data_IF_088298043130
#
_entry.id   IF_088298043130
#
_cell.length_a   1.000
_cell.length_b   1.000
_cell.length_c   1.000
_cell.angle_alpha   90.00
_cell.angle_beta   90.00
_cell.angle_gamma   90.00
#
_symmetry.space_group_name_H-M   'P 1'
#
loop_
_entity.id
_entity.type
_entity.pdbx_description
1 polymer ?
#
# COMPACT_ATOMS: atom_id res chain seq x y z
N UNK A 1 50.60 -20.23 -31.05
CA UNK A 1 49.20 -20.54 -30.40
C UNK A 1 49.83 -20.56 -29.06
N UNK A 2 49.22 -19.94 -27.91
CA UNK A 2 49.13 -20.58 -26.55
C UNK A 2 49.01 -21.99 -26.65
N UNK A 3 49.82 -22.64 -25.75
CA UNK A 3 50.01 -23.75 -25.48
C UNK A 3 48.26 -24.12 -24.90
N UNK A 4 47.69 -25.12 -24.71
CA UNK A 4 46.12 -25.65 -23.96
C UNK A 4 46.02 -25.73 -22.88
N UNK A 5 47.49 -26.33 -21.86
CA UNK A 5 47.91 -26.44 -20.58
C UNK A 5 47.79 -24.78 -20.12
N UNK A 6 48.39 -23.63 -20.71
CA UNK A 6 48.44 -22.46 -20.57
C UNK A 6 46.94 -22.05 -20.77
N UNK A 7 46.26 -22.13 -21.68
CA UNK A 7 44.60 -21.58 -21.62
C UNK A 7 43.99 -22.17 -20.41
N UNK A 8 43.76 -23.27 -20.52
CA UNK A 8 43.07 -24.14 -19.18
C UNK A 8 43.72 -23.62 -18.15
N UNK A 9 44.95 -23.51 -17.41
CA UNK A 9 45.53 -22.63 -16.62
C UNK A 9 44.55 -21.11 -16.28
N UNK A 10 44.99 -20.48 -17.35
CA UNK A 10 44.30 -19.37 -17.03
C UNK A 10 42.70 -19.02 -17.32
N UNK A 11 41.58 -20.33 -17.72
CA UNK A 11 39.88 -20.50 -17.32
C UNK A 11 40.53 -20.51 -16.13
N UNK A 12 40.61 -21.70 -15.25
CA UNK A 12 40.71 -21.55 -14.06
C UNK A 12 40.83 -20.98 -13.17
N UNK A 13 42.09 -20.36 -13.40
CA UNK A 13 42.08 -19.06 -12.72
C UNK A 13 40.92 -17.89 -12.60
N UNK A 14 40.77 -17.87 -13.66
CA UNK A 14 39.40 -16.79 -13.81
C UNK A 14 38.09 -17.49 -13.03
N UNK A 15 37.94 -19.00 -13.56
CA UNK A 15 36.76 -19.60 -13.07
C UNK A 15 37.06 -19.20 -11.29
N UNK A 16 38.13 -19.31 -11.11
CA UNK A 16 38.00 -18.95 -9.52
C UNK A 16 37.87 -17.73 -8.65
N UNK A 17 38.35 -16.98 -9.60
CA UNK A 17 38.22 -15.04 -9.19
C UNK A 17 36.99 -14.49 -9.10
N UNK A 18 35.98 -15.35 -10.60
CA UNK A 18 35.01 -15.14 -10.72
C UNK A 18 33.82 -15.85 -9.42
N UNK A 19 34.07 -17.26 -9.39
CA UNK A 19 33.51 -17.50 -8.50
C UNK A 19 33.56 -16.69 -7.03
N UNK A 20 34.75 -16.53 -6.38
CA UNK A 20 35.07 -15.83 -5.44
C UNK A 20 34.31 -14.36 -5.30
N UNK A 21 34.37 -13.72 -6.47
CA UNK A 21 33.84 -12.21 -6.27
C UNK A 21 32.19 -12.82 -6.50
N UNK A 22 31.88 -13.61 -7.09
CA UNK A 22 30.23 -13.87 -6.98
C UNK A 22 29.79 -14.40 -5.79
N UNK A 23 30.78 -15.46 -4.99
CA UNK A 23 30.27 -15.77 -3.48
C UNK A 23 30.35 -14.65 -3.05
N UNK A 24 31.20 -13.72 -2.78
CA UNK A 24 31.19 -12.23 -2.07
C UNK A 24 29.98 -11.63 -2.46
N UNK A 25 29.76 -11.59 -3.53
CA UNK A 25 28.29 -10.42 -4.09
C UNK A 25 27.35 -11.55 -2.91
N UNK A 26 26.93 -13.06 -3.68
CA UNK A 26 26.05 -12.98 -3.05
C UNK A 26 25.92 -13.70 -1.33
N UNK A 27 27.12 -13.15 -0.83
CA UNK A 27 27.32 -13.26 0.87
C UNK A 27 26.22 -11.79 1.44
N UNK A 28 26.17 -11.44 0.30
CA UNK A 28 25.27 -10.50 0.84
C UNK A 28 23.94 -10.04 1.44
N UNK A 29 23.17 -11.58 1.02
CA UNK A 29 22.24 -12.23 1.51
C UNK A 29 22.00 -12.29 2.58
N UNK A 30 23.21 -12.71 3.12
CA UNK A 30 23.89 -13.52 4.87
C UNK A 30 24.18 -12.46 5.78
N UNK A 31 25.21 -11.28 5.09
CA UNK A 31 26.18 -10.63 5.84
C UNK A 31 25.45 -9.12 5.69
N UNK A 32 24.79 -8.60 4.52
CA UNK A 32 24.08 -7.17 4.03
C UNK A 32 23.06 -6.93 5.99
N UNK A 33 22.98 -5.55 5.98
CA UNK A 33 23.04 -4.59 7.00
C UNK A 33 21.16 -5.62 6.94
N UNK A 34 21.27 -5.94 8.33
CA UNK A 34 19.96 -6.24 8.85
C UNK A 34 19.24 -5.17 9.80
N UNK A 35 18.25 -4.75 9.96
CA UNK A 35 17.31 -3.87 10.98
C UNK A 35 16.13 -3.42 9.79
N UNK A 36 15.14 -2.85 11.09
CA UNK A 36 14.00 -2.39 10.67
C UNK A 36 14.60 -0.78 10.42
N UNK A 37 15.47 -0.16 10.41
CA UNK A 37 15.86 0.95 9.49
C UNK A 37 16.67 0.69 8.29
N UNK A 38 16.01 0.15 7.32
CA UNK A 38 16.40 0.15 5.98
C UNK A 38 16.79 1.42 5.48
N UNK A 39 17.03 2.28 5.83
CA UNK A 39 17.14 4.15 5.46
C UNK A 39 18.52 4.47 5.07
N UNK A 40 19.00 4.55 3.94
CA UNK A 40 20.36 4.96 3.07
C UNK A 40 19.32 6.67 3.36
N UNK A 41 18.09 6.56 3.48
CA UNK A 41 17.37 8.38 3.40
C UNK A 41 17.40 8.83 5.21
N UNK A 42 17.14 8.08 6.22
CA UNK A 42 17.15 8.88 7.17
C UNK A 42 18.62 9.71 7.38
N UNK A 43 18.14 11.06 7.98
CA UNK A 43 18.80 11.80 8.09
C UNK A 43 19.29 11.60 9.93
N UNK A 44 19.77 10.36 10.57
CA UNK A 44 20.00 10.02 11.74
C UNK A 44 21.15 10.50 12.57
N UNK A 45 21.17 11.56 13.37
CA UNK A 45 22.38 12.29 14.22
C UNK A 45 21.55 13.56 13.67
N UNK A 46 20.85 13.93 12.54
CA UNK A 46 20.53 15.15 12.32
C UNK A 46 19.55 15.58 13.43
N UNK A 47 19.55 16.68 14.44
CA UNK A 47 18.69 17.46 15.34
C UNK A 47 17.90 17.47 15.48
N UNK A 48 17.07 17.90 13.84
CA UNK A 48 15.37 18.06 13.16
C UNK A 48 14.71 16.71 13.10
N UNK A 49 15.40 16.06 11.94
CA UNK A 49 14.95 14.85 12.27
C UNK A 49 14.75 13.89 13.80
N UNK A 50 15.78 13.89 14.23
CA UNK A 50 15.65 13.36 16.00
C UNK A 50 14.46 14.24 16.57
N UNK A 51 14.04 15.33 16.29
CA UNK A 51 13.24 15.85 16.80
C UNK A 51 12.04 15.35 16.95
N UNK A 52 11.52 14.97 15.99
CA UNK A 52 10.22 14.18 15.16
C UNK A 52 10.73 13.18 16.07
N UNK A 53 11.54 12.14 16.13
CA UNK A 53 11.67 10.83 17.19
C UNK A 53 11.21 11.05 18.72
N UNK A 54 12.08 12.22 19.49
CA UNK A 54 12.20 12.53 20.43
C UNK A 54 10.00 13.19 20.88
N UNK A 55 9.83 13.91 19.99
CA UNK A 55 7.97 14.01 19.95
C UNK A 55 7.56 12.76 20.13
N UNK A 56 7.85 11.89 18.93
CA UNK A 56 6.79 10.63 19.25
C UNK A 56 7.28 9.48 20.72
N UNK A 57 8.42 10.02 21.11
CA UNK A 57 8.90 9.09 22.53
C UNK A 57 8.45 9.91 23.97
N UNK A 58 8.45 11.21 23.71
CA UNK A 58 7.60 12.16 25.18
C UNK A 58 6.14 12.29 24.85
N UNK A 59 5.24 12.33 23.51
CA UNK A 59 4.27 12.50 23.45
C UNK A 59 3.68 11.25 22.62
N UNK A 60 3.99 9.92 22.56
CA UNK A 60 3.29 8.75 22.07
C UNK A 60 1.80 9.41 21.93
N UNK A 61 1.15 9.24 20.33
CA UNK A 61 -0.53 9.01 20.29
C UNK A 61 -0.82 8.49 20.86
N UNK A 62 -2.18 8.59 21.69
CA UNK A 62 -2.99 8.21 22.61
C UNK A 62 -4.15 7.40 21.40
N UNK A 63 -3.75 7.89 20.72
CA UNK A 63 -5.21 7.24 19.55
C UNK A 63 -4.76 7.41 18.23
N UNK A 64 -5.14 6.77 17.00
CA UNK A 64 -4.86 6.81 16.18
C UNK A 64 -6.59 6.99 15.16
N UNK A 65 -6.65 8.21 14.17
CA UNK A 65 -7.94 8.33 13.59
C UNK A 65 -7.64 7.90 12.53
N UNK A 66 -9.19 7.33 11.79
CA UNK A 66 -9.72 6.87 11.00
C UNK A 66 -10.47 7.74 10.38
N UNK A 67 -10.02 8.82 9.37
CA UNK A 67 -10.54 9.36 8.67
C UNK A 67 -11.41 8.82 7.13
N UNK A 68 -12.76 8.81 7.01
CA UNK A 68 -13.22 8.55 6.02
C UNK A 68 -13.81 9.97 5.74
N UNK A 69 -14.12 10.57 4.15
CA UNK A 69 -14.96 11.27 2.80
C UNK A 69 -15.94 10.57 2.71
N UNK A 70 -17.51 10.84 2.67
CA UNK A 70 -18.26 10.62 2.21
C UNK A 70 -18.82 11.95 1.12
N UNK A 71 -18.81 11.47 0.02
CA UNK A 71 -19.44 12.93 -1.10
C UNK A 71 -19.96 11.63 -2.32
N UNK A 72 -19.45 12.70 -3.46
CA UNK A 72 -20.31 12.58 -4.88
C UNK A 72 -19.64 11.49 -5.38
N UNK A 73 -20.39 10.57 -5.68
CA UNK A 73 -19.22 9.62 -6.37
C UNK A 73 -18.62 10.29 -7.96
N UNK A 74 -17.99 9.38 -8.39
CA UNK A 74 -16.93 9.82 -9.78
C UNK A 74 -17.79 10.01 -10.99
N UNK A 75 -18.67 9.26 -10.97
CA UNK A 75 -19.59 9.46 -12.12
C UNK A 75 -20.63 10.55 -12.26
N UNK A 76 -20.78 10.68 -13.22
CA UNK A 76 -21.63 12.62 -13.40
C UNK A 76 -23.47 11.99 -12.97
N UNK A 77 -23.29 13.23 -11.57
CA UNK A 77 -24.93 13.16 -11.52
C UNK A 77 -24.87 13.29 -9.99
N UNK A 78 -26.18 14.30 -9.44
CA UNK A 78 -26.33 15.13 -8.08
C UNK A 78 -26.46 13.68 -7.26
N UNK A 79 -25.60 13.55 -5.98
CA UNK A 79 -25.65 12.73 -5.26
C UNK A 79 -25.63 13.72 -3.60
N UNK A 80 -27.19 13.56 -3.16
CA UNK A 80 -27.01 13.75 -1.75
C UNK A 80 -26.52 12.93 -0.07
N UNK A 81 -25.65 13.42 0.42
CA UNK A 81 -25.26 12.75 1.35
C UNK A 81 -25.69 12.77 2.46
N UNK A 82 -26.86 13.33 2.05
CA UNK A 82 -28.03 13.29 3.58
C UNK A 82 -29.06 12.50 3.02
N UNK A 83 -29.23 11.75 1.92
CA UNK A 83 -30.16 11.13 1.66
C UNK A 83 -30.96 9.92 3.05
N UNK A 84 -32.11 9.69 2.82
CA UNK A 84 -32.46 8.42 4.21
C UNK A 84 -31.85 7.42 3.83
N UNK A 85 -31.62 6.85 2.51
CA UNK A 85 -31.08 5.79 1.91
C UNK A 85 -29.44 5.39 2.27
N UNK A 86 -28.79 6.49 2.05
CA UNK A 86 -27.37 7.01 2.10
C UNK A 86 -26.84 7.02 3.79
N UNK A 87 -28.00 7.47 4.26
CA UNK A 87 -27.23 7.12 5.69
C UNK A 87 -27.51 6.04 6.63
N UNK A 88 -28.74 5.30 6.34
CA UNK A 88 -29.36 4.18 6.36
C UNK A 88 -28.05 2.86 6.04
N UNK A 89 -27.37 2.85 4.86
CA UNK A 89 -26.58 2.48 4.37
C UNK A 89 -25.21 2.63 5.00
N UNK A 90 -24.64 4.21 5.58
CA UNK A 90 -23.58 4.04 6.19
C UNK A 90 -23.88 3.72 7.76
N UNK A 91 -24.64 4.07 8.77
CA UNK A 91 -25.26 2.89 10.04
C UNK A 91 -24.98 1.51 9.62
N UNK A 92 -25.59 1.28 8.16
CA UNK A 92 -25.10 -0.32 8.31
C UNK A 92 -23.75 -1.03 7.92
N UNK A 93 -22.86 -0.06 7.24
CA UNK A 93 -21.36 -0.44 7.42
C UNK A 93 -21.03 0.15 8.96
N UNK A 94 -21.04 1.19 9.55
CA UNK A 94 -20.74 1.10 10.60
C UNK A 94 -21.16 -0.10 11.36
N UNK A 95 -22.01 -0.78 11.86
CA UNK A 95 -23.02 -1.76 12.23
C UNK A 95 -21.96 -3.31 12.02
N UNK A 96 -21.33 -3.44 10.63
CA UNK A 96 -20.48 -4.49 10.08
C UNK A 96 -19.33 -4.16 10.44
N UNK A 97 -18.68 -2.97 10.92
CA UNK A 97 -17.53 -2.68 11.02
C UNK A 97 -17.50 -3.20 12.29
N UNK A 98 -18.40 -2.72 12.97
CA UNK A 98 -18.50 -3.02 14.56
C UNK A 98 -18.87 -4.52 15.19
N UNK A 99 -19.40 -5.19 14.08
CA UNK A 99 -19.40 -7.05 14.68
C UNK A 99 -18.40 -7.56 14.15
N UNK A 100 -17.21 -6.89 13.24
CA UNK A 100 -16.24 -7.96 12.98
C UNK A 100 -15.20 -7.79 14.38
N UNK A 101 -15.06 -8.49 15.02
CA UNK A 101 -13.79 -8.82 15.98
C UNK A 101 -12.57 -8.07 15.83
N UNK A 102 -12.60 -9.00 14.57
CA UNK A 102 -10.90 -8.43 14.52
C UNK A 102 -10.58 -6.74 14.14
N UNK A 103 -11.35 -6.00 13.59
CA UNK A 103 -11.91 -4.67 13.66
C UNK A 103 -12.09 -3.94 14.89
N UNK A 104 -12.65 -4.02 15.07
CA UNK A 104 -13.82 -3.43 15.94
C UNK A 104 -12.83 -3.48 17.36
N UNK A 105 -12.29 -4.43 18.19
CA UNK A 105 -11.62 -4.49 18.79
C UNK A 105 -9.87 -3.39 19.19
N UNK A 106 -9.85 -2.82 18.22
CA UNK A 106 -8.95 -1.76 17.94
C UNK A 106 -9.42 -0.49 18.23
N UNK A 107 -10.76 -0.07 18.09
CA UNK A 107 -11.66 1.43 18.13
C UNK A 107 -11.16 1.58 19.97
N UNK A 108 -11.09 2.94 20.14
CA UNK A 108 -11.39 3.24 21.27
C UNK A 108 -12.44 4.30 21.68
N UNK A 109 -13.49 3.75 22.91
CA UNK A 109 -13.98 5.14 23.28
C UNK A 109 -13.68 6.08 23.43
N UNK A 110 -14.53 7.50 22.54
CA UNK A 110 -13.71 8.51 22.75
C UNK A 110 -15.54 9.73 23.22
N UNK A 111 -15.54 10.41 23.41
CA UNK A 111 -16.30 12.11 23.83
C UNK A 111 -16.88 12.08 22.57
N UNK A 112 -17.69 12.42 21.59
CA UNK A 112 -18.05 12.74 20.59
C UNK A 112 -18.92 13.92 20.85
N UNK A 113 -18.63 15.24 20.42
CA UNK A 113 -19.11 16.47 20.34
C UNK A 113 -21.02 16.56 20.07
N UNK A 114 -20.97 16.14 18.63
CA UNK A 114 -22.04 15.75 17.88
C UNK A 114 -23.43 15.13 18.73
N UNK A 115 -23.19 14.32 19.52
CA UNK A 115 -24.34 13.59 20.16
C UNK A 115 -23.85 13.86 21.61
N UNK A 116 -22.61 14.65 22.58
CA UNK A 116 -22.37 14.66 23.81
C UNK A 116 -22.23 13.23 24.78
N UNK A 117 -21.96 12.58 23.98
CA UNK A 117 -22.06 11.03 24.87
C UNK A 117 -20.62 10.30 23.84
N UNK A 118 -20.25 9.32 24.70
CA UNK A 118 -19.24 8.62 24.29
C UNK A 118 -19.52 7.19 23.22
N UNK A 119 -18.80 7.63 22.08
CA UNK A 119 -18.60 6.83 21.01
C UNK A 119 -17.79 6.07 20.47
N UNK A 120 -17.95 4.95 19.86
CA UNK A 120 -17.10 3.96 19.78
C UNK A 120 -16.86 3.42 18.14
N UNK A 121 -16.29 3.34 17.46
CA UNK A 121 -16.31 3.37 15.94
C UNK A 121 -16.12 4.36 15.00
N UNK A 122 -15.99 4.16 13.84
CA UNK A 122 -16.32 5.12 12.59
C UNK A 122 -17.31 6.25 12.56
N UNK A 123 -17.71 7.29 13.15
CA UNK A 123 -18.32 7.92 13.65
C UNK A 123 -18.97 9.45 12.64
N UNK A 124 -19.64 9.29 12.13
CA UNK A 124 -20.12 10.95 11.09
C UNK A 124 -21.53 11.21 11.34
N UNK A 125 -22.28 11.89 10.39
CA UNK A 125 -23.46 12.19 10.36
C UNK A 125 -24.61 11.26 10.73
N UNK A 126 -24.34 9.99 9.68
CA UNK A 126 -25.27 9.21 9.76
C UNK A 126 -25.47 8.68 11.39
N UNK A 127 -24.37 8.09 11.83
CA UNK A 127 -24.26 7.48 13.61
C UNK A 127 -24.90 8.65 14.25
N UNK A 128 -24.70 10.03 13.68
CA UNK A 128 -25.54 11.04 15.24
C UNK A 128 -26.60 10.67 14.57
N UNK A 129 -27.45 11.25 13.63
CA UNK A 129 -28.95 10.94 13.40
C UNK A 129 -29.17 10.26 13.79
N UNK A 130 -28.97 8.93 13.81
CA UNK A 130 -28.96 7.45 14.10
C UNK A 130 -29.35 7.31 16.03
N UNK A 131 -28.19 7.88 16.69
CA UNK A 131 -28.29 7.83 17.93
C UNK A 131 -29.32 8.91 18.36
N UNK A 132 -29.42 10.62 18.38
CA UNK A 132 -30.38 11.09 17.99
C UNK A 132 -31.88 10.57 17.87
N UNK A 133 -32.62 10.58 16.54
CA UNK A 133 -33.71 9.94 16.58
C UNK A 133 -33.92 8.60 16.88
N UNK A 134 -33.13 7.96 17.73
CA UNK A 134 -33.24 7.09 18.98
C UNK A 134 -33.50 7.13 20.15
N UNK A 135 -33.20 8.48 20.52
CA UNK A 135 -33.78 9.15 21.63
C UNK A 135 -32.33 8.56 22.92
N UNK A 136 -30.78 8.36 21.88
CA UNK A 136 -30.01 7.70 22.98
C UNK A 136 -28.95 8.64 23.55
N UNK A 137 -29.26 10.12 22.94
CA UNK A 137 -27.99 11.70 23.01
C UNK A 137 -28.74 11.95 23.30
N UNK A 138 -28.21 12.96 24.99
CA UNK A 138 -28.85 14.55 25.17
C UNK A 138 -29.42 15.45 24.04
N UNK A 139 -28.72 15.23 23.27
CA UNK A 139 -28.83 15.77 22.27
C UNK A 139 -30.53 16.07 21.92
N UNK A 140 -31.22 14.32 21.48
CA UNK A 140 -32.61 14.29 21.50
C UNK A 140 -33.41 14.87 21.91
N UNK A 141 -33.04 15.50 23.34
CA UNK A 141 -33.64 16.19 24.76
C UNK A 141 -33.62 17.87 24.05
N UNK A 142 -32.32 17.96 23.84
CA UNK A 142 -31.94 19.46 23.22
C UNK A 142 -32.85 19.82 22.28
N UNK A 143 -32.90 19.33 21.26
CA UNK A 143 -34.22 19.59 20.00
C UNK A 143 -35.25 19.04 20.47
N UNK A 144 -35.91 18.47 21.23
CA UNK A 144 -36.93 17.75 21.47
C UNK A 144 -37.92 17.47 20.71
N UNK A 145 -36.80 16.43 19.91
CA UNK A 145 -37.23 14.82 19.55
C UNK A 145 -38.24 14.35 20.14
N UNK A 146 -39.48 13.85 18.89
CA UNK A 146 -40.38 13.08 19.58
C UNK A 146 -40.70 12.25 18.83
N UNK A 147 -40.09 12.03 17.54
CA UNK A 147 -40.73 11.58 15.97
C UNK A 147 -40.01 9.87 16.45
N UNK A 148 -40.08 9.16 15.21
CA UNK A 148 -40.19 7.68 15.19
C UNK A 148 -38.35 7.45 15.48
N UNK A 149 -38.08 5.89 15.55
CA UNK A 149 -36.90 5.59 15.16
C UNK A 149 -36.17 5.68 13.86
N UNK A 150 -34.96 5.89 13.94
CA UNK A 150 -33.94 5.65 12.93
C UNK A 150 -34.46 4.47 11.94
N UNK A 151 -34.73 3.58 11.98
CA UNK A 151 -34.76 2.54 11.20
C UNK A 151 -36.60 2.66 10.68
N UNK A 152 -37.07 2.92 11.71
CA UNK A 152 -39.02 3.13 11.33
C UNK A 152 -38.99 5.07 10.54
N UNK A 153 -37.95 5.44 10.36
CA UNK A 153 -38.37 7.04 10.06
C UNK A 153 -38.51 7.05 8.49
N UNK A 154 -39.33 7.91 8.48
CA UNK A 154 -39.48 8.36 6.69
C UNK A 154 -38.56 10.14 6.46
N UNK A 155 -38.35 10.75 5.12
CA UNK A 155 -37.90 11.46 4.86
C UNK A 155 -38.27 13.10 5.28
N UNK A 156 -39.85 12.64 5.96
CA UNK A 156 -40.50 13.89 6.16
C UNK A 156 -39.75 14.10 8.22
N UNK A 157 -39.44 12.84 8.68
CA UNK A 157 -39.15 12.56 10.13
C UNK A 157 -37.39 12.92 9.85
N UNK A 158 -36.75 12.51 8.84
CA UNK A 158 -35.18 13.08 8.77
C UNK A 158 -35.20 14.55 7.90
N UNK A 159 -35.74 15.02 7.48
CA UNK A 159 -36.52 16.53 7.40
C UNK A 159 -36.21 17.33 8.43
N UNK A 160 -37.26 16.92 9.53
CA UNK A 160 -37.70 17.22 10.58
C UNK A 160 -36.35 17.48 11.56
N UNK A 161 -35.52 16.02 12.30
CA UNK A 161 -34.82 15.92 12.97
C UNK A 161 -33.31 17.20 12.36
N UNK A 162 -32.91 17.08 10.76
CA UNK A 162 -32.66 17.62 10.75
C UNK A 162 -32.43 19.50 10.46
N UNK A 163 -33.43 19.60 10.09
CA UNK A 163 -33.78 20.74 10.60
C UNK A 163 -33.65 21.80 11.91
N UNK A 164 -33.81 20.91 13.06
CA UNK A 164 -33.43 21.14 14.35
C UNK A 164 -32.11 21.03 14.59
N UNK A 165 -31.95 19.74 14.11
CA UNK A 165 -29.95 20.19 14.22
C UNK A 165 -29.63 20.84 13.95
N UNK A 166 -29.85 21.34 12.55
CA UNK A 166 -28.96 22.96 11.69
C UNK A 166 -29.14 23.85 12.12
N UNK A 167 -30.29 24.05 12.87
CA UNK A 167 -30.69 25.24 13.64
C UNK A 167 -29.86 25.48 15.05
N UNK A 168 -29.29 24.47 15.97
CA UNK A 168 -28.47 24.70 17.06
C UNK A 168 -27.82 26.03 16.48
N UNK A 169 -27.39 26.97 17.81
CA UNK A 169 -26.32 27.81 17.68
C UNK A 169 -25.45 27.20 19.10
N UNK A 170 -24.22 27.82 18.61
CA UNK A 170 -23.42 27.99 19.54
C UNK A 170 -23.32 29.43 20.03
N UNK A 171 -22.32 29.23 21.32
CA UNK A 171 -22.77 30.69 21.89
C UNK A 171 -21.96 32.04 21.21
N UNK A 172 -21.54 31.79 19.84
CA UNK A 172 -20.55 32.72 18.73
C UNK A 172 -22.29 32.89 17.96
N UNK A 173 -23.21 32.18 18.09
CA UNK A 173 -24.08 32.52 16.71
C UNK A 173 -24.01 31.41 15.59
N UNK A 174 -23.07 30.54 15.82
CA UNK A 174 -22.35 29.79 14.66
C UNK A 174 -23.30 28.72 14.77
N UNK A 175 -23.56 27.93 13.94
CA UNK A 175 -24.26 26.70 13.68
C UNK A 175 -23.18 25.67 13.16
N UNK A 176 -22.88 24.82 14.44
CA UNK A 176 -21.46 23.47 14.03
C UNK A 176 -21.79 22.77 13.45
N UNK A 177 -23.35 21.95 13.64
CA UNK A 177 -23.33 21.37 12.45
C UNK A 177 -23.84 21.21 11.16
N UNK A 178 -24.45 22.42 10.76
CA UNK A 178 -24.24 22.95 9.21
C UNK A 178 -22.77 23.21 9.02
N UNK A 179 -22.27 23.33 9.84
CA UNK A 179 -20.70 23.56 9.13
C UNK A 179 -20.05 22.52 9.38
N UNK A 180 -20.69 21.35 9.61
CA UNK A 180 -19.93 19.88 9.52
C UNK A 180 -20.04 19.37 8.31
N UNK A 181 -21.42 19.40 7.61
CA UNK A 181 -21.59 19.06 6.33
C UNK A 181 -21.03 20.55 5.36
N UNK A 182 -20.72 19.78 3.89
CA UNK A 182 -20.46 20.72 2.96
C UNK A 182 -20.78 20.72 2.21
N UNK A 183 -21.85 21.61 1.42
CA UNK A 183 -22.58 22.47 0.16
C UNK A 183 -24.06 22.24 0.97
N UNK A 184 -23.95 22.37 1.98
CA UNK A 184 -25.59 22.53 2.49
C UNK A 184 -26.71 23.24 2.27
N UNK A 185 -27.57 22.87 1.68
CA UNK A 185 -28.60 23.27 0.98
C UNK A 185 -29.90 23.13 0.96
N UNK A 186 -30.90 23.89 1.78
CA UNK A 186 -32.62 23.70 2.00
C UNK A 186 -33.28 23.78 0.74
N UNK A 187 -33.90 22.74 0.20
CA UNK A 187 -34.70 22.80 -1.32
C UNK A 187 -36.00 23.37 -0.82
N UNK A 188 -37.01 23.53 -1.83
CA UNK A 188 -38.09 24.41 -1.63
C UNK A 188 -39.17 23.68 -0.93
N UNK A 189 -39.40 22.01 -1.14
CA UNK A 189 -40.08 20.90 -0.22
C UNK A 189 -39.44 20.72 1.33
N UNK A 190 -38.53 21.92 1.83
CA UNK A 190 -37.86 21.95 2.67
C UNK A 190 -36.96 20.69 3.02
N UNK A 191 -36.87 19.70 2.60
CA UNK A 191 -35.27 18.92 2.33
C UNK A 191 -34.07 19.36 2.43
N UNK A 192 -33.12 18.53 2.69
CA UNK A 192 -31.56 19.17 2.75
C UNK A 192 -30.91 17.99 1.92
N UNK A 193 -30.27 19.13 1.03
CA UNK A 193 -29.07 18.46 0.92
C UNK A 193 -28.13 18.79 0.86
N UNK A 194 -27.02 17.66 1.14
CA UNK A 194 -25.17 18.67 0.95
C UNK A 194 -24.53 17.79 0.21
N UNK A 195 -23.23 17.81 -0.10
CA UNK A 195 -22.36 17.37 -0.86
C UNK A 195 -21.41 16.41 -0.44
N UNK A 196 -20.74 16.65 0.94
CA UNK A 196 -19.88 15.86 1.58
C UNK A 196 -20.01 15.85 2.93
N UNK A 197 -19.48 14.98 3.53
CA UNK A 197 -19.26 15.49 4.97
C UNK A 197 -17.47 14.17 5.41
N UNK A 198 -17.62 14.00 6.53
CA UNK A 198 -16.24 12.86 6.73
C UNK A 198 -16.68 12.42 8.40
N UNK A 199 -16.40 11.05 8.35
CA UNK A 199 -16.37 9.54 9.62
C UNK A 199 -14.97 9.85 10.15
N UNK A 200 -14.82 9.88 11.22
CA UNK A 200 -13.70 10.00 11.98
C UNK A 200 -13.96 8.55 13.06
N UNK A 201 -13.33 7.71 13.24
CA UNK A 201 -12.82 6.84 14.19
C UNK A 201 -11.35 6.99 14.93
N UNK A 202 -11.32 6.54 16.24
CA UNK A 202 -10.32 6.40 16.73
C UNK A 202 -10.33 5.36 17.57
N UNK A 203 -8.49 4.61 16.91
CA UNK A 203 -7.98 3.07 17.70
C UNK A 203 -6.73 3.29 18.43
N UNK A 204 -7.04 2.54 19.41
CA UNK A 204 -5.83 2.44 20.44
C UNK A 204 -4.48 1.85 19.65
N UNK A 205 -3.45 2.95 19.82
CA UNK A 205 -2.39 2.82 19.36
C UNK A 205 -1.43 1.68 19.91
N UNK A 206 -1.56 0.86 21.30
CA UNK A 206 -1.57 0.38 22.00
C UNK A 206 -1.31 -0.95 21.74
N UNK A 207 -2.83 -1.59 20.35
CA UNK A 207 -3.09 -2.53 20.28
C UNK A 207 -2.46 -2.32 18.42
N UNK A 208 -2.13 -1.36 17.74
CA UNK A 208 -1.93 -1.45 16.59
C UNK A 208 -0.85 -1.24 16.28
N UNK A 209 0.31 -1.08 16.99
CA UNK A 209 1.35 -0.75 17.39
C UNK A 209 2.67 -1.70 17.70
N UNK A 210 3.59 -2.04 16.90
CA UNK A 210 4.65 -3.07 17.51
C UNK A 210 4.81 -2.85 19.04
N UNK A 211 5.56 -4.11 19.79
CA UNK A 211 5.67 -4.20 20.84
C UNK A 211 6.40 -2.87 21.64
N UNK A 212 7.36 -2.50 20.80
CA UNK A 212 8.44 -1.22 21.19
C UNK A 212 7.79 0.36 20.84
N UNK A 213 6.70 0.57 20.43
CA UNK A 213 5.59 1.65 20.11
C UNK A 213 5.97 1.92 18.93
N UNK A 214 7.10 1.59 18.09
CA UNK A 214 7.57 2.30 16.84
C UNK A 214 6.32 2.04 15.86
N UNK A 215 6.19 3.59 14.67
CA UNK A 215 5.64 3.48 13.70
C UNK A 215 6.14 2.27 12.74
N UNK A 216 5.35 0.99 12.75
CA UNK A 216 6.18 -0.13 11.67
C UNK A 216 6.29 0.77 10.14
N UNK A 217 7.77 1.11 10.15
CA UNK A 217 7.92 1.26 8.52
C UNK A 217 8.09 0.35 7.76
N UNK A 218 7.96 -0.66 8.40
CA UNK A 218 8.22 -2.38 7.53
C UNK A 218 7.31 -3.88 8.58
N UNK A 219 6.45 -4.04 7.55
CA UNK A 219 5.51 -5.48 8.07
C UNK A 219 6.23 -6.28 9.18
N UNK A 220 6.23 -6.18 10.61
CA UNK A 220 6.55 -7.14 11.27
C UNK A 220 5.63 -8.46 11.44
N UNK A 221 6.40 -9.91 12.34
CA UNK A 221 5.42 -10.68 12.41
C UNK A 221 4.45 -10.66 13.79
N UNK A 222 4.71 -9.98 15.09
CA UNK A 222 3.89 -9.67 15.90
C UNK A 222 2.72 -8.74 16.13
N UNK A 223 2.49 -7.58 15.29
CA UNK A 223 1.03 -6.93 15.27
C UNK A 223 0.90 -6.68 13.86
N UNK A 224 -0.27 -6.15 13.53
CA UNK A 224 -0.14 -5.90 12.03
C UNK A 224 -0.14 -4.36 11.63
N UNK A 225 0.28 -4.32 10.64
CA UNK A 225 0.45 -3.11 9.90
C UNK A 225 -0.83 -2.13 10.43
N UNK A 226 -1.19 -0.78 11.04
CA UNK A 226 -2.06 -0.41 10.78
C UNK A 226 -3.04 -0.01 9.51
N UNK A 227 -2.23 0.22 8.57
CA UNK A 227 -2.55 0.03 7.27
C UNK A 227 -3.75 -1.27 6.82
N UNK A 228 -3.33 -1.82 7.25
CA UNK A 228 -3.72 -3.23 7.04
C UNK A 228 -5.71 -3.36 7.81
N UNK A 229 -5.43 -2.94 8.67
CA UNK A 229 -6.42 -2.55 9.82
C UNK A 229 -7.39 -1.58 8.89
N UNK A 230 -6.79 -0.16 8.43
CA UNK A 230 -7.43 0.84 7.50
C UNK A 230 -8.20 -0.16 6.42
N UNK A 231 -7.20 -0.67 5.39
CA UNK A 231 -7.85 -1.70 4.49
C UNK A 231 -9.24 -2.68 5.11
N UNK A 232 -9.06 -2.91 5.92
CA UNK A 232 -10.87 -3.93 6.32
C UNK A 232 -11.94 -2.87 6.85
N UNK A 233 -11.39 -1.94 7.07
CA UNK A 233 -12.46 -0.93 7.24
C UNK A 233 -12.69 -0.25 5.98
N UNK A 234 -12.00 -0.16 4.96
CA UNK A 234 -11.90 0.22 3.53
C UNK A 234 -12.66 -1.00 2.18
N UNK A 235 -12.72 -1.67 2.98
CA UNK A 235 -13.05 -3.29 2.42
C UNK A 235 -14.72 -2.83 2.28
N UNK A 236 -15.36 -2.26 3.93
CA UNK A 236 -17.31 -2.14 4.03
C UNK A 236 -17.25 -0.87 3.70
N UNK A 237 -16.30 0.10 3.91
CA UNK A 237 -17.18 1.42 3.57
C UNK A 237 -16.67 1.61 2.04
N UNK A 238 -15.69 1.26 1.22
CA UNK A 238 -15.63 1.77 0.43
C UNK A 238 -16.09 1.25 -1.09
N UNK A 239 -17.10 0.44 -0.83
CA UNK A 239 -18.19 -0.39 -1.34
C UNK A 239 -18.75 0.63 -2.56
N UNK A 240 -19.48 0.80 -3.79
CA UNK A 240 -20.49 1.74 -4.11
C UNK A 240 -21.57 1.17 -3.84
N UNK A 241 -22.29 2.43 -3.29
CA UNK A 241 -24.00 2.15 -2.99
C UNK A 241 -24.65 2.27 -3.68
N UNK A 242 -25.07 1.62 -4.73
CA UNK A 242 -26.12 2.01 -5.81
C UNK A 242 -27.08 1.45 -5.43
N UNK A 243 -27.84 0.69 -4.44
CA UNK A 243 -28.71 0.50 -4.16
C UNK A 243 -29.58 1.89 -3.61
N UNK A 244 -28.69 2.33 -3.02
CA UNK A 244 -29.35 4.26 -2.69
C UNK A 244 -29.87 5.02 -3.44
N UNK A 245 -29.80 4.39 -4.59
CA UNK A 245 -30.18 5.70 -5.51
C UNK A 245 -29.83 6.85 -6.00
N UNK A 246 -28.69 7.24 -5.00
CA UNK A 246 -27.83 8.61 -4.62
C UNK A 246 -26.24 8.07 -5.52
N UNK A 247 -25.63 8.89 -5.89
CA UNK A 247 -24.46 9.43 -6.51
C UNK A 247 -23.47 9.28 -5.35
N UNK A 248 -23.37 8.60 -4.34
CA UNK A 248 -21.93 8.78 -3.49
C UNK A 248 -21.33 7.49 -3.27
N UNK A 249 -20.04 7.96 -3.16
CA UNK A 249 -19.06 7.34 -2.50
C UNK A 249 -17.99 7.79 -1.10
N UNK A 250 -17.53 6.46 -0.80
CA UNK A 250 -17.20 6.94 1.04
C UNK A 250 -15.15 6.50 0.71
N UNK A 251 -14.35 7.91 0.35
CA UNK A 251 -13.25 7.45 0.21
C UNK A 251 -12.53 7.74 1.96
N UNK A 252 -11.20 7.26 2.05
CA UNK A 252 -10.11 6.62 2.88
C UNK A 252 -8.61 7.45 2.36
N UNK A 253 -8.41 7.59 3.88
CA UNK A 253 -7.04 8.04 3.79
C UNK A 253 -5.67 6.74 3.13
N UNK A 254 -5.94 6.62 2.00
CA UNK A 254 -5.08 5.72 1.15
C UNK A 254 -4.06 4.73 1.76
N UNK A 255 -3.93 3.63 2.19
CA UNK A 255 -2.96 2.53 2.99
C UNK A 255 -1.71 2.64 1.73
N UNK A 256 -0.91 3.70 1.43
CA UNK A 256 -0.05 4.00 0.70
C UNK A 256 1.13 3.33 0.61
N UNK A 257 1.68 2.78 1.45
CA UNK A 257 2.67 1.90 1.78
C UNK A 257 2.32 0.48 1.26
N UNK A 258 1.26 -0.04 1.80
CA UNK A 258 0.81 -1.47 1.95
C UNK A 258 0.29 -1.30 0.12
N UNK A 259 -0.26 -0.09 -0.75
CA UNK A 259 -0.69 -0.27 -1.72
C UNK A 259 0.74 -0.42 -2.78
N UNK A 260 1.68 0.48 -2.34
CA UNK A 260 2.87 0.26 -2.93
C UNK A 260 3.63 -0.90 -2.70
N UNK A 261 4.01 -2.05 -1.44
CA UNK A 261 4.12 -3.41 -1.26
C UNK A 261 3.48 -4.08 -2.17
N UNK A 262 2.26 -3.50 -2.63
CA UNK A 262 1.58 -5.01 -2.75
C UNK A 262 1.48 -4.99 -4.88
N UNK A 263 2.34 -3.48 -5.42
CA UNK A 263 2.59 -3.17 -6.62
C UNK A 263 3.75 -3.72 -6.96
N UNK A 264 5.27 -3.67 -5.94
CA UNK A 264 6.24 -4.27 -5.91
C UNK A 264 6.25 -5.81 -5.84
N UNK A 265 5.10 -6.70 -4.88
CA UNK A 265 4.90 -7.73 -4.96
C UNK A 265 3.87 -8.55 -5.82
N UNK A 266 3.60 -7.60 -6.63
CA UNK A 266 2.42 -8.17 -8.14
C UNK A 266 3.45 -7.97 -9.13
N UNK A 267 4.97 -7.02 -9.30
CA UNK A 267 5.93 -7.32 -10.09
C UNK A 267 6.49 -8.47 -10.21
N UNK A 268 6.95 -8.41 -8.97
CA UNK A 268 8.56 -9.76 -9.03
C UNK A 268 7.96 -11.19 -9.80
N UNK A 269 6.34 -11.41 -9.92
CA UNK A 269 6.26 -12.86 -11.20
C UNK A 269 6.77 -12.26 -12.56
N UNK A 270 6.40 -10.79 -12.76
CA UNK A 270 6.63 -10.81 -13.88
C UNK A 270 8.06 -10.61 -14.69
N UNK A 271 9.23 -10.48 -13.20
CA UNK A 271 10.66 -11.02 -13.46
C UNK A 271 11.08 -12.79 -13.86
N UNK A 272 10.36 -13.46 -13.67
CA UNK A 272 10.25 -14.25 -13.78
C UNK A 272 9.99 -15.01 -15.03
N UNK A 273 8.59 -14.73 -15.54
CA UNK A 273 7.92 -14.70 -16.48
C UNK A 273 9.18 -14.03 -17.78
N UNK A 274 9.68 -12.68 -17.86
CA UNK A 274 10.37 -12.42 -18.74
C UNK A 274 11.71 -13.33 -18.60
N UNK A 275 12.29 -13.50 -17.68
CA UNK A 275 13.39 -14.55 -17.58
C UNK A 275 12.99 -15.72 -19.05
N UNK A 276 11.84 -16.63 -18.49
CA UNK A 276 11.45 -17.81 -18.88
C UNK A 276 11.24 -17.20 -20.74
N UNK A 277 10.48 -16.65 -21.20
CA UNK A 277 10.39 -15.38 -22.44
C UNK A 277 11.73 -15.29 -23.01
N UNK A 278 12.55 -15.23 -22.37
CA UNK A 278 14.00 -14.86 -22.73
C UNK A 278 14.71 -16.07 -23.30
N UNK A 279 14.66 -16.97 -21.81
CA UNK A 279 15.25 -18.33 -22.56
C UNK A 279 14.20 -19.13 -24.08
N UNK A 280 12.83 -18.69 -24.35
CA UNK A 280 11.97 -19.44 -25.08
C UNK A 280 12.83 -18.51 -26.48
N UNK A 281 13.13 -17.14 -26.52
CA UNK A 281 13.58 -16.74 -27.52
C UNK A 281 15.35 -17.10 -27.81
N UNK A 282 15.83 -17.58 -26.93
CA UNK A 282 17.16 -18.19 -26.83
C UNK A 282 17.40 -19.11 -27.30
N UNK A 283 15.77 -20.02 -27.36
CA UNK A 283 16.22 -21.23 -27.35
C UNK A 283 15.40 -21.63 -29.29
N UNK A 284 14.69 -20.53 -29.68
CA UNK A 284 14.19 -20.24 -30.57
C UNK A 284 15.82 -20.28 -31.80
N UNK A 285 16.19 -19.27 -31.28
CA UNK A 285 17.59 -18.83 -32.22
C UNK A 285 18.95 -19.23 -32.09
N UNK A 286 19.26 -20.13 -30.69
CA UNK A 286 20.27 -20.42 -30.72
C UNK A 286 20.35 -22.10 -31.06
N UNK A 287 19.20 -23.05 -30.46
CA UNK A 287 18.94 -24.12 -30.89
C UNK A 287 19.63 -25.30 -30.48
N UNK A 288 21.08 -25.39 -29.43
CA UNK A 288 21.46 -25.67 -29.24
C UNK A 288 21.36 -25.35 -27.60
N UNK A 289 21.03 -26.79 -26.62
CA UNK A 289 20.77 -26.43 -25.25
C UNK A 289 21.89 -25.93 -24.43
N UNK A 290 23.33 -26.14 -24.51
CA UNK A 290 24.39 -25.66 -24.33
C UNK A 290 24.60 -24.40 -24.26
N UNK A 291 24.41 -23.71 -25.42
CA UNK A 291 24.41 -22.24 -25.41
C UNK A 291 23.32 -21.41 -24.84
N UNK A 292 21.97 -21.85 -24.78
CA UNK A 292 20.66 -21.81 -23.78
C UNK A 292 20.88 -21.86 -22.89
N UNK A 293 21.43 -22.77 -22.17
CA UNK A 293 21.80 -22.85 -20.56
C UNK A 293 23.07 -22.02 -20.45
N UNK A 294 24.12 -21.52 -20.59
CA UNK A 294 25.14 -20.75 -20.89
C UNK A 294 24.46 -19.36 -20.62
N UNK A 295 23.88 -18.79 -21.87
CA UNK A 295 23.37 -17.77 -21.50
C UNK A 295 21.93 -17.59 -20.46
N UNK A 296 21.58 -18.62 -20.18
CA UNK A 296 20.41 -18.18 -18.86
C UNK A 296 21.05 -18.35 -17.69
N UNK A 297 22.18 -19.11 -17.70
CA UNK A 297 22.93 -19.06 -16.41
C UNK A 297 23.55 -17.47 -16.17
N UNK A 298 24.45 -17.34 -17.16
CA UNK A 298 24.74 -15.65 -17.33
C UNK A 298 23.57 -14.84 -16.81
N UNK A 299 22.79 -14.79 -17.29
CA UNK A 299 21.08 -13.91 -16.86
C UNK A 299 21.01 -14.07 -15.27
N UNK A 300 20.67 -15.18 -15.61
CA UNK A 300 20.35 -15.87 -14.00
C UNK A 300 21.23 -15.14 -12.85
N UNK A 301 23.12 -15.12 -12.99
CA UNK A 301 23.84 -15.10 -12.30
C UNK A 301 23.67 -13.28 -12.48
N UNK A 302 23.29 -12.60 -13.49
CA UNK A 302 23.00 -11.75 -13.58
C UNK A 302 22.12 -10.83 -12.53
N UNK A 303 21.05 -10.96 -12.21
CA UNK A 303 20.13 -11.37 -11.44
C UNK A 303 20.45 -11.40 -10.16
N UNK A 304 21.31 -12.84 -9.85
CA UNK A 304 22.08 -13.14 -8.13
C UNK A 304 22.77 -11.75 -7.88
N UNK A 305 23.31 -11.26 -8.81
CA UNK A 305 24.58 -10.65 -8.70
C UNK A 305 23.64 -8.70 -8.25
N UNK A 306 22.80 -8.31 -8.83
CA UNK A 306 22.19 -7.22 -8.71
C UNK A 306 21.49 -7.41 -7.32
N UNK A 307 20.59 -8.59 -7.13
CA UNK A 307 19.94 -8.78 -5.51
C UNK A 307 20.78 -9.03 -4.73
N UNK A 308 21.77 -9.26 -4.72
CA UNK A 308 23.09 -9.83 -3.71
C UNK A 308 23.67 -8.47 -3.92
N UNK A 309 23.61 -7.49 -4.29
CA UNK A 309 24.56 -6.09 -4.10
C UNK A 309 24.01 -5.00 -3.77
N UNK A 310 22.25 -5.27 -3.66
CA UNK A 310 20.78 -4.56 -3.24
C UNK A 310 21.19 -4.82 -1.65
N UNK A 311 21.12 -6.28 -1.80
CA UNK A 311 21.38 -6.55 -0.34
C UNK A 311 22.82 -6.53 0.76
N UNK A 312 23.71 -6.70 0.30
CA UNK A 312 25.34 -5.67 0.72
C UNK A 312 24.98 -4.27 1.05
N UNK A 313 23.78 -3.55 -0.11
CA UNK A 313 24.14 -2.03 0.62
C UNK A 313 22.46 -1.91 1.35
N UNK A 314 21.86 -2.90 1.83
CA UNK A 314 20.87 -2.81 2.37
C UNK A 314 19.82 -1.73 1.66
N UNK A 315 19.92 -1.44 0.89
CA UNK A 315 18.52 -0.96 0.22
C UNK A 315 17.19 -1.47 -0.10
N UNK A 316 16.65 -0.68 0.20
CA UNK A 316 14.62 -1.36 0.22
C UNK A 316 14.48 -1.72 -1.03
N UNK A 317 13.54 -2.70 -1.08
CA UNK A 317 12.82 -2.91 -2.70
C UNK A 317 12.19 -2.05 -2.78
N UNK A 318 12.01 -1.20 -3.67
CA UNK A 318 11.11 0.05 -4.04
C UNK A 318 10.41 -0.16 -5.59
N UNK A 319 9.36 0.45 -5.70
CA UNK A 319 8.61 0.43 -7.44
C UNK A 319 9.59 0.25 -8.30
N UNK A 320 10.46 1.55 -7.89
CA UNK A 320 11.68 2.06 -9.21
C UNK A 320 12.76 0.78 -9.04
N UNK A 321 13.58 -0.23 -8.00
CA UNK A 321 14.05 -0.92 -7.95
C UNK A 321 13.41 -1.92 -8.61
N UNK A 322 12.07 -2.65 -8.25
CA UNK A 322 11.39 -3.27 -8.97
C UNK A 322 11.44 -3.36 -10.16
N UNK A 323 11.76 -2.80 -10.93
CA UNK A 323 11.80 -2.32 -12.50
C UNK A 323 12.60 -2.46 -13.35
N UNK A 324 14.25 -2.73 -12.60
CA UNK A 324 15.63 -2.74 -12.79
C UNK A 324 15.73 -4.38 -13.43
N UNK A 325 15.40 -5.63 -12.31
CA UNK A 325 15.46 -6.53 -13.16
C UNK A 325 15.14 -6.99 -14.76
N UNK A 326 14.24 -6.37 -15.07
CA UNK A 326 13.64 -6.26 -16.40
C UNK A 326 14.34 -5.55 -17.47
N UNK A 327 14.48 -4.78 -17.10
CA UNK A 327 15.67 -3.56 -18.02
C UNK A 327 17.09 -4.53 -17.81
N UNK A 328 17.50 -5.01 -17.32
CA UNK A 328 18.28 -5.74 -17.03
C UNK A 328 18.67 -6.82 -17.36
N UNK A 329 17.32 -7.65 -17.73
CA UNK A 329 16.96 -8.55 -18.55
C UNK A 329 17.15 -8.79 -20.03
N UNK A 330 16.68 -7.23 -20.20
CA UNK A 330 16.91 -7.23 -21.58
C UNK A 330 17.77 -6.58 -21.99
N UNK A 331 18.99 -6.02 -21.57
CA UNK A 331 20.24 -5.53 -22.12
C UNK A 331 21.19 -6.74 -21.90
N UNK A 332 21.13 -7.91 -20.25
CA UNK A 332 21.73 -9.15 -20.93
C UNK A 332 21.51 -9.82 -21.98
N UNK A 333 20.31 -10.42 -22.35
CA UNK A 333 20.10 -10.78 -23.49
C UNK A 333 20.93 -10.51 -24.58
N UNK A 334 21.12 -8.98 -24.77
CA UNK A 334 21.84 -8.69 -26.25
C UNK A 334 23.19 -9.20 -25.66
N UNK A 335 23.66 -8.93 -24.75
CA UNK A 335 25.65 -9.14 -24.53
C UNK A 335 25.52 -10.97 -24.94
N UNK A 336 24.58 -11.71 -23.84
CA UNK A 336 24.39 -13.02 -24.35
C UNK A 336 24.62 -13.29 -25.88
N UNK A 337 23.88 -13.19 -26.49
CA UNK A 337 23.51 -12.82 -28.38
C UNK A 337 24.69 -13.18 -28.55
N UNK A 338 25.08 -11.75 -28.85
CA UNK A 338 26.35 -11.23 -29.42
C UNK A 338 27.79 -12.04 -28.63
N UNK A 339 27.94 -11.96 -27.88
CA UNK A 339 29.09 -12.71 -27.23
C UNK A 339 28.58 -14.68 -27.27
N UNK A 340 27.98 -14.94 -27.34
CA UNK A 340 27.85 -16.25 -27.68
C UNK A 340 28.29 -16.56 -29.14
N UNK A 341 27.53 -15.68 -30.05
CA UNK A 341 27.56 -15.80 -31.69
C UNK A 341 28.74 -15.28 -31.55
N UNK A 342 29.62 -14.31 -31.01
CA UNK A 342 31.11 -13.85 -31.51
C UNK A 342 32.16 -15.20 -31.32
N UNK A 343 31.38 -15.49 -30.07
CA UNK A 343 32.93 -17.13 -29.17
C UNK A 343 32.37 -18.05 -30.75
N UNK A 344 31.18 -18.20 -30.72
CA UNK A 344 31.13 -19.51 -31.85
C UNK A 344 31.63 -19.38 -33.29
N UNK A 345 31.82 -18.08 -34.10
CA UNK A 345 32.34 -17.53 -35.10
C UNK A 345 34.00 -17.94 -34.98
N UNK A 346 34.42 -17.55 -34.08
CA UNK A 346 35.83 -17.11 -33.64
C UNK A 346 36.59 -19.06 -33.26
N UNK A 347 35.72 -19.38 -32.30
CA UNK A 347 36.27 -21.20 -32.77
C UNK A 347 35.77 -21.76 -33.77
N UNK A 348 34.80 -21.68 -35.06
CA UNK A 348 35.04 -22.64 -35.91
C UNK A 348 35.82 -21.94 -36.39
N UNK A 349 36.26 -20.38 -37.25
CA UNK A 349 37.45 -20.15 -38.06
C UNK A 349 37.94 -20.63 -37.17
N UNK A 350 38.95 -20.98 -36.13
CA UNK A 350 39.82 -21.10 -35.99
C UNK A 350 40.14 -23.10 -35.76
N UNK A 351 39.45 -23.65 -36.39
CA UNK A 351 39.37 -24.94 -36.76
C UNK A 351 38.83 -26.27 -35.95
N UNK A 352 37.68 -24.87 -34.64
CA UNK A 352 36.98 -26.49 -34.01
C UNK A 352 37.31 -27.11 -32.44
N UNK A 353 39.22 -26.84 -32.89
CA UNK A 353 39.77 -27.77 -31.59
C UNK A 353 39.56 -26.80 -30.52
N UNK A 354 40.00 -27.94 -28.76
CA UNK A 354 39.77 -27.39 -28.04
C UNK A 354 40.54 -26.05 -27.51
N UNK A 355 42.42 -25.94 -28.40
CA UNK A 355 42.99 -24.73 -27.70
C UNK A 355 42.15 -23.51 -28.77
N UNK A 356 41.41 -23.98 -29.91
CA UNK A 356 40.67 -22.94 -30.67
C UNK A 356 39.55 -22.27 -29.85
N UNK A 357 38.48 -23.58 -29.48
CA UNK A 357 37.41 -22.68 -28.53
C UNK A 357 38.27 -22.08 -26.84
N UNK A 358 38.98 -22.45 -26.90
CA UNK A 358 39.71 -21.76 -25.37
C UNK A 358 40.15 -20.50 -25.82
N UNK A 359 40.60 -20.37 -26.78
CA UNK A 359 41.66 -19.03 -27.04
C UNK A 359 40.73 -18.32 -27.49
N UNK A 360 38.91 -18.61 -28.63
CA UNK A 360 37.77 -18.12 -28.44
C UNK A 360 37.54 -17.36 -27.58
N UNK A 361 36.98 -18.17 -26.12
CA UNK A 361 36.93 -17.38 -25.12
C UNK A 361 37.19 -16.42 -24.44
N UNK A 362 38.52 -15.79 -24.94
CA UNK A 362 39.31 -15.10 -24.80
C UNK A 362 38.77 -13.66 -25.60
N UNK A 363 38.67 -13.82 -26.82
CA UNK A 363 38.68 -12.69 -27.72
C UNK A 363 36.96 -12.61 -27.93
N UNK A 364 36.45 -13.18 -27.50
CA UNK A 364 35.02 -12.99 -27.92
C UNK A 364 34.40 -12.23 -26.67
N UNK A 365 34.74 -11.50 -25.83
CA UNK A 365 34.61 -10.54 -25.09
C UNK A 365 35.17 -9.13 -25.93
#
# INVERSE_FOLDING_TARGET
MLNVATLRKRRYLTLLAFALVTGSILAGFLLGPSGPSRAAFTLEGDPVWDAGARAEAFMPPEGRDVPLFVGRGPEQGEGNVLALPVLRELVRRHDAVMTDERVSRHFVAHHYWMVQSEVRGPWGMAETVRMIMNRQSPVSQQISWTGPGFDDATDADLTEVLTRLFEIKSADGRKPYARFVSGLEQQADGSWRARAFYILGMASTASLYGPGGEYSRAPGGEKPFFEIWERAIDAIYARPMTDTGENVHVWSFLALDSEVDDEVNQTLPLVGVSFVLMVVVLGIFFRDWRDISAAAAGLGLLMGWMFGTQAWLGYPATQISSMLPILLLALGVDFSFHGLHRWRMLAVEAGGHESARLAAGWGSI
#
